data_IF_195380774380
#
_entry.id   IF_195380774380
#
_cell.length_a   1.000
_cell.length_b   1.000
_cell.length_c   1.000
_cell.angle_alpha   90.00
_cell.angle_beta   90.00
_cell.angle_gamma   90.00
#
_symmetry.space_group_name_H-M   'P 1'
#
loop_
_entity.id
_entity.type
_entity.pdbx_description
1 polymer ?
#
# COMPACT_ATOMS: atom_id res chain seq x y z
N UNK A 1 30.75 -12.46 -5.28
CA UNK A 1 29.61 -12.44 -4.65
C UNK A 1 28.51 -12.81 -5.02
N UNK A 2 27.40 -13.58 -4.44
CA UNK A 2 26.34 -13.43 -5.39
C UNK A 2 25.14 -12.31 -5.59
N UNK A 3 24.28 -12.22 -6.70
CA UNK A 3 23.78 -10.56 -6.55
C UNK A 3 22.23 -10.98 -5.62
N UNK A 4 22.55 -9.67 -4.75
CA UNK A 4 21.14 -9.64 -3.82
C UNK A 4 19.86 -9.48 -4.34
N UNK A 5 19.69 -9.88 -5.71
CA UNK A 5 18.46 -9.84 -6.64
C UNK A 5 17.97 -11.25 -6.52
N UNK A 6 17.05 -11.61 -5.85
CA UNK A 6 17.20 -13.30 -5.59
C UNK A 6 15.82 -13.78 -6.47
N UNK A 7 15.17 -12.58 -7.03
CA UNK A 7 13.68 -13.18 -8.21
C UNK A 7 13.28 -11.78 -8.56
N UNK A 8 12.62 -12.01 -9.34
CA UNK A 8 11.63 -10.91 -10.16
C UNK A 8 10.31 -11.05 -10.26
N UNK A 9 9.44 -10.80 -10.03
CA UNK A 9 8.04 -11.16 -10.40
C UNK A 9 7.24 -9.74 -10.98
N UNK A 10 6.49 -10.19 -12.57
CA UNK A 10 5.67 -9.43 -12.92
C UNK A 10 4.54 -8.62 -12.00
N UNK A 11 4.47 -7.13 -11.91
CA UNK A 11 3.19 -6.73 -11.27
C UNK A 11 1.75 -6.48 -11.89
N UNK A 12 0.58 -6.90 -11.48
CA UNK A 12 -0.57 -7.08 -12.00
C UNK A 12 -1.50 -5.65 -11.39
N UNK A 13 -2.65 -5.73 -11.12
CA UNK A 13 -3.57 -5.18 -9.84
C UNK A 13 -3.11 -5.60 -9.09
N UNK A 14 -3.03 -6.66 -8.54
CA UNK A 14 -2.28 -7.44 -7.12
C UNK A 14 -1.67 -7.46 -7.19
N UNK A 15 -0.38 -6.85 -6.29
CA UNK A 15 0.62 -7.30 -6.05
C UNK A 15 1.25 -8.14 -5.35
N UNK A 16 2.00 -9.46 -5.36
CA UNK A 16 2.46 -10.56 -4.79
C UNK A 16 3.22 -10.08 -4.01
N UNK A 17 3.11 -10.35 -2.59
CA UNK A 17 3.84 -9.47 -1.44
C UNK A 17 4.58 -11.22 -0.84
N UNK A 18 4.98 -10.78 0.20
CA UNK A 18 5.84 -11.79 1.16
C UNK A 18 5.26 -11.40 2.54
N UNK A 19 5.11 -12.23 3.56
CA UNK A 19 4.57 -12.50 5.20
C UNK A 19 5.69 -11.42 5.57
N UNK A 20 5.10 -10.19 5.90
CA UNK A 20 3.74 -10.24 6.96
C UNK A 20 2.82 -9.62 6.15
N UNK A 21 3.39 -9.30 4.75
CA UNK A 21 2.22 -8.38 3.95
C UNK A 21 1.37 -9.51 2.81
N UNK A 22 -0.03 -9.63 2.99
CA UNK A 22 -0.70 -10.21 2.40
C UNK A 22 -1.02 -10.12 0.68
N UNK A 23 -1.18 -8.96 0.21
CA UNK A 23 -0.92 -8.40 -1.16
C UNK A 23 -0.96 -6.85 -1.22
N UNK A 24 -0.46 -6.04 -1.79
CA UNK A 24 -0.74 -4.31 -2.26
C UNK A 24 -1.54 -4.38 -3.33
N UNK A 25 -2.57 -3.62 -3.62
CA UNK A 25 -3.33 -2.87 -4.92
C UNK A 25 -3.15 -1.77 -4.95
N UNK A 26 -2.11 -1.90 -6.08
CA UNK A 26 -1.88 -0.05 -6.59
C UNK A 26 -3.48 0.22 -7.65
N UNK A 27 -4.02 1.36 -6.87
CA UNK A 27 -4.74 1.46 -7.95
C UNK A 27 -4.67 3.27 -8.32
N UNK A 28 -4.41 3.52 -9.41
CA UNK A 28 -4.00 4.19 -10.44
C UNK A 28 -4.94 4.37 -11.97
N UNK A 29 -5.92 5.84 -11.19
CA UNK A 29 -7.15 5.89 -12.17
C UNK A 29 -6.73 7.48 -12.82
N UNK A 30 -7.20 6.98 -14.10
CA UNK A 30 -6.86 8.54 -14.72
C UNK A 30 -8.82 9.20 -15.17
N UNK A 31 -9.28 9.43 -13.84
CA UNK A 31 -10.77 10.07 -13.95
C UNK A 31 -10.91 11.31 -14.12
N UNK A 32 -12.41 11.44 -15.00
CA UNK A 32 -12.98 12.71 -15.78
C UNK A 32 -12.95 13.78 -14.69
N UNK A 33 -13.03 15.07 -15.63
CA UNK A 33 -14.38 15.75 -14.30
C UNK A 33 -15.20 15.12 -13.54
N UNK A 34 -15.58 15.61 -12.88
CA UNK A 34 -16.95 15.49 -11.31
C UNK A 34 -17.92 16.35 -11.77
N UNK A 35 -18.87 15.63 -11.73
CA UNK A 35 -20.16 16.12 -10.75
C UNK A 35 -20.99 16.44 -10.25
N UNK A 36 -22.24 17.09 -10.50
CA UNK A 36 -22.60 17.44 -8.60
C UNK A 36 -23.09 16.68 -7.83
N UNK A 37 -22.77 15.27 -7.74
CA UNK A 37 -23.05 14.11 -7.22
C UNK A 37 -21.60 13.87 -6.61
N UNK A 38 -20.19 14.03 -7.21
CA UNK A 38 -18.99 13.66 -7.49
C UNK A 38 -18.53 12.20 -7.93
N UNK A 39 -19.72 11.94 -8.94
CA UNK A 39 -19.17 11.54 -9.80
C UNK A 39 -18.89 11.88 -11.36
N UNK A 40 -18.22 10.58 -12.45
CA UNK A 40 -17.68 10.90 -13.13
C UNK A 40 -18.89 11.34 -13.94
N UNK A 41 -18.61 13.20 -15.19
CA UNK A 41 -19.03 13.62 -15.78
C UNK A 41 -18.99 13.36 -17.28
N UNK A 42 -19.08 12.04 -17.15
CA UNK A 42 -19.22 11.65 -18.56
C UNK A 42 -19.87 10.01 -18.39
N UNK A 43 -20.62 9.24 -19.68
CA UNK A 43 -21.18 8.23 -19.74
C UNK A 43 -20.52 7.06 -19.29
N UNK A 44 -21.63 6.58 -18.24
CA UNK A 44 -20.84 5.17 -17.32
C UNK A 44 -22.13 4.23 -17.83
N UNK A 45 -22.99 4.16 -18.47
CA UNK A 45 -24.47 3.09 -18.76
C UNK A 45 -23.62 1.55 -19.04
N UNK A 46 -22.49 1.81 -20.00
CA UNK A 46 -21.91 0.71 -20.48
C UNK A 46 -20.84 -0.08 -19.62
N UNK A 47 -20.74 0.36 -18.27
CA UNK A 47 -19.67 0.24 -17.68
C UNK A 47 -20.51 -0.96 -16.49
N UNK A 48 -19.92 -2.46 -16.32
CA UNK A 48 -20.69 -2.84 -14.75
C UNK A 48 -20.98 -2.80 -13.81
N UNK A 49 -21.39 -1.40 -13.28
CA UNK A 49 -21.46 -0.63 -12.28
C UNK A 49 -21.54 -1.83 -10.80
N UNK A 50 -20.75 -1.88 -10.14
CA UNK A 50 -20.72 -2.78 -8.57
C UNK A 50 -19.75 -3.97 -8.83
N UNK A 51 -19.20 -4.05 -10.15
CA UNK A 51 -17.97 -4.47 -9.92
C UNK A 51 -17.10 -4.39 -11.47
N UNK A 52 -16.79 -3.24 -11.72
CA UNK A 52 -16.05 -2.37 -12.95
C UNK A 52 -14.53 -2.34 -12.22
N UNK A 53 -13.72 -3.28 -12.61
CA UNK A 53 -12.77 -3.36 -12.29
C UNK A 53 -12.13 -3.50 -13.57
N UNK A 54 -12.50 -3.29 -14.57
CA UNK A 54 -12.02 -3.07 -16.27
C UNK A 54 -10.26 -2.08 -16.54
N UNK A 55 -10.71 -1.08 -15.65
CA UNK A 55 -9.89 -0.07 -16.55
C UNK A 55 -10.02 0.57 -17.52
N UNK A 56 -11.66 0.58 -17.58
CA UNK A 56 -11.66 0.77 -19.08
C UNK A 56 -11.65 2.76 -19.07
N UNK A 57 -10.60 3.08 -20.54
CA UNK A 57 -10.77 4.60 -20.47
C UNK A 57 -9.55 5.08 -19.25
N UNK A 58 -9.17 4.27 -18.72
CA UNK A 58 -7.72 4.44 -17.68
C UNK A 58 -8.17 4.77 -16.33
N UNK A 59 -9.30 4.26 -16.12
CA UNK A 59 -9.99 4.01 -14.77
C UNK A 59 -11.46 3.08 -14.62
N UNK A 60 -11.28 2.74 -13.34
CA UNK A 60 -12.46 1.40 -12.87
C UNK A 60 -13.84 2.24 -11.80
N UNK A 61 -14.67 2.09 -11.83
CA UNK A 61 -15.93 2.28 -10.60
C UNK A 61 -15.79 1.67 -9.41
N UNK A 62 -14.70 0.56 -9.68
CA UNK A 62 -14.75 -0.61 -8.78
C UNK A 62 -16.21 -1.09 -8.10
N UNK A 63 -16.24 -1.24 -6.98
CA UNK A 63 -17.88 -1.73 -6.15
C UNK A 63 -18.89 -0.24 -5.92
N UNK A 64 -18.38 1.06 -6.87
CA UNK A 64 -18.96 2.00 -7.25
C UNK A 64 -20.50 1.71 -8.06
N UNK A 65 -21.89 2.69 -7.77
CA UNK A 65 -22.15 2.99 -8.81
C UNK A 65 -22.97 4.18 -9.17
N UNK A 66 -22.06 5.59 -8.30
CA UNK A 66 -22.27 7.06 -8.66
C UNK A 66 -21.10 7.26 -8.37
N UNK A 67 -20.14 7.54 -7.44
CA UNK A 67 -19.28 7.73 -6.54
C UNK A 67 -18.51 6.22 -7.09
N UNK A 68 -16.99 6.14 -7.70
CA UNK A 68 -16.40 5.43 -7.77
C UNK A 68 -15.63 5.01 -6.10
N UNK A 69 -15.05 3.42 -6.16
CA UNK A 69 -14.54 2.86 -4.82
C UNK A 69 -15.13 1.87 -4.51
N UNK A 70 -15.14 1.94 -2.85
CA UNK A 70 -15.71 0.77 -1.96
C UNK A 70 -16.42 1.02 -1.28
N UNK A 71 -18.07 0.97 -1.20
CA UNK A 71 -19.04 0.96 -0.38
C UNK A 71 -18.90 -0.13 1.06
N UNK A 72 -19.79 0.46 1.53
CA UNK A 72 -19.82 -0.80 3.08
C UNK A 72 -19.54 -2.41 2.58
N UNK A 73 -18.72 -2.39 3.59
CA UNK A 73 -17.69 -3.78 3.01
C UNK A 73 -16.90 -4.12 4.38
N UNK A 74 -17.14 -5.34 5.19
CA UNK A 74 -16.39 -6.01 6.25
C UNK A 74 -14.86 -6.41 6.00
N UNK A 75 -13.84 -6.28 7.20
CA UNK A 75 -12.71 -6.90 7.03
C UNK A 75 -12.63 -7.24 8.75
N UNK A 76 -11.55 -8.56 8.99
CA UNK A 76 -11.30 -9.37 10.21
C UNK A 76 -9.90 -9.43 10.07
N UNK A 77 -8.91 -9.61 10.74
CA UNK A 77 -8.06 -10.66 11.45
C UNK A 77 -6.26 -10.08 10.75
N UNK A 78 -6.84 -8.65 10.24
CA UNK A 78 -5.72 -8.33 9.35
C UNK A 78 -5.14 -6.35 9.43
N UNK A 79 -4.57 -5.71 8.93
CA UNK A 79 -4.52 -4.16 8.68
C UNK A 79 -4.51 -3.80 7.70
N UNK A 80 -5.35 -2.67 7.03
CA UNK A 80 -5.49 -2.31 6.05
C UNK A 80 -4.33 -0.83 6.00
N UNK A 81 -3.62 -0.52 5.05
CA UNK A 81 -2.36 0.45 4.70
C UNK A 81 -3.14 1.05 3.94
N UNK A 82 -3.65 2.17 3.79
CA UNK A 82 -3.94 3.08 2.35
C UNK A 82 -3.02 4.12 2.19
N UNK A 83 -1.60 3.91 1.17
CA UNK A 83 -1.11 5.14 0.97
C UNK A 83 -1.73 6.00 -0.18
N UNK A 84 -2.31 7.43 0.29
CA UNK A 84 -2.73 8.05 -1.55
C UNK A 84 -1.95 8.93 -1.66
N UNK A 85 -1.48 8.62 -2.94
CA UNK A 85 -0.44 10.07 -3.58
C UNK A 85 -0.89 11.15 -4.36
N UNK A 86 -1.78 10.59 -5.18
CA UNK A 86 -3.11 11.54 -6.03
C UNK A 86 -4.45 11.62 -5.53
N UNK A 87 -5.12 12.45 -5.71
CA UNK A 87 -6.82 12.10 -5.58
C UNK A 87 -7.16 12.15 -3.74
N UNK A 88 -8.09 11.93 -3.57
CA UNK A 88 -9.18 12.01 -2.36
C UNK A 88 -9.93 10.74 -2.01
N UNK A 89 -9.53 10.00 -1.08
CA UNK A 89 -10.47 9.49 -0.78
C UNK A 89 -11.37 9.61 0.78
N UNK A 90 -13.02 9.73 0.83
CA UNK A 90 -13.57 9.42 2.20
C UNK A 90 -13.72 8.01 2.63
N UNK A 91 -13.62 8.20 3.49
CA UNK A 91 -13.96 6.97 4.99
C UNK A 91 -15.05 7.06 5.86
N UNK A 92 -15.18 6.01 5.75
CA UNK A 92 -16.44 6.12 6.74
C UNK A 92 -16.78 4.66 7.48
N UNK A 93 -16.87 4.50 8.93
CA UNK A 93 -16.59 3.12 9.27
C UNK A 93 -17.83 2.93 10.49
N UNK A 94 -17.87 1.90 11.11
CA UNK A 94 -18.21 1.31 12.18
C UNK A 94 -18.36 1.79 13.26
N UNK A 95 -17.19 2.49 13.75
CA UNK A 95 -16.71 2.73 14.73
C UNK A 95 -17.26 4.19 14.66
N UNK A 96 -17.87 4.52 13.88
CA UNK A 96 -18.20 6.18 13.86
C UNK A 96 -16.93 7.12 13.60
N UNK A 97 -15.97 6.63 12.59
CA UNK A 97 -14.81 7.40 12.29
C UNK A 97 -15.23 8.03 10.52
N UNK A 98 -14.47 8.54 10.15
CA UNK A 98 -14.70 9.30 8.76
C UNK A 98 -13.96 10.39 9.12
N UNK A 99 -13.53 10.42 7.28
CA UNK A 99 -12.41 10.83 6.99
C UNK A 99 -12.09 11.42 5.46
N UNK A 100 -11.83 12.70 5.19
CA UNK A 100 -11.61 12.79 3.73
C UNK A 100 -9.90 12.84 3.62
N UNK A 101 -9.24 11.99 3.24
CA UNK A 101 -7.40 11.96 3.13
C UNK A 101 -7.09 11.79 1.95
N UNK A 102 -6.11 12.52 2.07
CA UNK A 102 -5.05 11.68 0.03
C UNK A 102 -3.63 12.87 -0.38
N UNK A 103 -3.23 12.92 -0.88
CA UNK A 103 -1.90 13.47 -1.41
C UNK A 103 -0.67 13.78 -0.40
N UNK A 104 -0.54 12.03 -0.34
CA UNK A 104 0.85 11.84 0.61
C UNK A 104 -0.10 11.28 2.11
N UNK A 105 -1.38 11.58 2.28
CA UNK A 105 -1.61 10.72 3.18
C UNK A 105 -1.65 9.43 3.90
N UNK A 106 -2.07 9.05 4.68
CA UNK A 106 -1.91 7.28 5.03
C UNK A 106 -3.03 7.44 5.75
N UNK A 107 -4.03 6.04 5.67
CA UNK A 107 -4.83 5.79 6.46
C UNK A 107 -4.35 4.47 7.26
N UNK A 108 -4.02 4.29 8.21
CA UNK A 108 -3.52 2.83 8.95
C UNK A 108 -4.75 2.21 10.15
N UNK A 109 -5.73 1.54 9.57
CA UNK A 109 -6.48 0.87 9.85
C UNK A 109 -6.36 -0.83 10.49
N UNK A 110 -6.41 -1.07 11.75
CA UNK A 110 -6.29 -2.07 12.28
C UNK A 110 -7.88 -3.19 12.25
N UNK A 111 -8.03 -4.12 11.04
CA UNK A 111 -9.34 -4.33 11.25
C UNK A 111 -9.89 -5.12 12.97
N UNK A 112 -8.74 -6.22 13.45
CA UNK A 112 -9.36 -6.68 14.41
C UNK A 112 -10.49 -7.73 14.56
N UNK A 113 -11.00 -7.89 15.74
CA UNK A 113 -11.92 -8.95 15.41
C UNK A 113 -13.35 -8.14 14.63
N UNK A 114 -13.19 -7.24 14.10
CA UNK A 114 -14.24 -7.08 13.05
C UNK A 114 -14.58 -5.46 13.10
N UNK A 115 -14.29 -4.95 11.64
CA UNK A 115 -14.98 -3.83 11.06
C UNK A 115 -15.69 -3.91 9.48
N UNK A 116 -16.77 -2.64 9.68
CA UNK A 116 -17.41 -2.57 8.48
C UNK A 116 -17.16 -1.11 8.31
N UNK A 117 -16.80 -1.02 6.98
CA UNK A 117 -16.58 0.29 6.55
C UNK A 117 -16.55 0.67 5.18
N UNK A 118 -15.87 1.67 4.11
CA UNK A 118 -16.10 2.33 2.91
C UNK A 118 -15.16 3.79 2.85
N UNK A 119 -14.78 3.44 1.40
CA UNK A 119 -13.53 4.33 0.65
C UNK A 119 -13.86 3.90 -0.48
N UNK A 120 -14.93 5.71 -0.75
CA UNK A 120 -15.24 6.07 -1.80
C UNK A 120 -14.11 7.24 -1.95
N UNK A 121 -14.25 7.33 -3.42
CA UNK A 121 -13.02 7.95 -4.47
C UNK A 121 -14.01 9.45 -4.82
N UNK A 122 -14.63 10.41 -4.04
CA UNK A 122 -15.31 11.60 -4.51
C UNK A 122 -14.31 12.84 -5.99
N UNK A 123 -15.29 12.94 -6.87
CA UNK A 123 -14.24 13.63 -8.00
C UNK A 123 -14.84 14.82 -7.38
N UNK A 124 -14.09 15.77 -7.48
CA UNK A 124 -14.35 17.22 -6.70
C UNK A 124 -14.52 18.28 -7.87
N UNK A 125 -13.54 18.23 -8.35
CA UNK A 125 -13.02 18.61 -9.74
C UNK A 125 -14.09 18.88 -10.90
N UNK A 126 -14.59 20.00 -11.10
CA UNK A 126 -15.65 20.27 -12.38
C UNK A 126 -14.96 20.53 -13.37
N UNK A 127 -13.99 21.51 -13.90
CA UNK A 127 -13.54 22.06 -14.74
C UNK A 127 -11.54 21.22 -15.34
N UNK A 128 -11.35 20.72 -14.43
CA UNK A 128 -10.30 19.45 -14.58
C UNK A 128 -10.54 18.07 -14.26
N UNK A 129 -9.64 16.86 -14.64
CA UNK A 129 -9.06 16.39 -13.86
C UNK A 129 -9.26 15.93 -12.64
N UNK A 130 -9.22 14.57 -12.53
CA UNK A 130 -9.60 14.40 -10.84
C UNK A 130 -8.78 12.84 -10.92
N UNK A 131 -7.15 12.64 -10.99
CA UNK A 131 -6.48 11.61 -11.13
C UNK A 131 -6.61 11.10 -9.21
N UNK A 132 -6.56 9.83 -9.32
CA UNK A 132 -6.32 8.92 -8.11
C UNK A 132 -5.15 8.16 -8.83
N UNK A 133 -4.14 7.92 -7.26
CA UNK A 133 -3.04 7.11 -7.13
C UNK A 133 -3.04 6.47 -6.03
N UNK A 134 -3.24 5.49 -5.00
CA UNK A 134 -2.91 4.97 -3.91
C UNK A 134 -2.15 3.50 -4.02
N UNK A 135 -1.94 3.05 -2.73
CA UNK A 135 -1.43 1.87 -2.69
C UNK A 135 -2.91 1.12 -1.67
N UNK A 136 -3.50 -0.04 -1.84
CA UNK A 136 -3.46 -0.77 -0.35
C UNK A 136 -3.36 -1.47 -0.48
N UNK A 137 -2.28 -1.53 1.34
CA UNK A 137 -1.53 -2.49 1.51
C UNK A 137 -1.91 -3.28 3.00
N UNK A 138 -2.39 -4.53 2.44
CA UNK A 138 -2.82 -5.53 3.34
C UNK A 138 -1.64 -6.14 4.45
N UNK A 139 -1.80 -5.49 6.15
CA UNK A 139 -0.66 -6.40 6.74
C UNK A 139 -1.17 -7.13 7.25
N UNK A 140 -0.56 -8.39 7.85
CA UNK A 140 -1.59 -9.83 8.42
C UNK A 140 -1.40 -9.25 9.93
N UNK A 141 -2.08 -9.45 11.18
CA UNK A 141 -2.17 -9.64 12.17
C UNK A 141 -1.46 -11.43 12.65
N UNK A 142 -0.91 -11.39 13.78
CA UNK A 142 -0.45 -12.57 14.33
C UNK A 142 -1.48 -13.15 15.40
N UNK A 143 -2.14 -14.46 15.52
CA UNK A 143 -2.87 -15.10 15.58
C UNK A 143 -3.27 -14.26 17.35
N UNK A 144 -2.47 -13.62 17.59
CA UNK A 144 -2.98 -13.57 19.50
C UNK A 144 -3.66 -11.94 18.86
N UNK A 145 -3.45 -11.58 18.02
CA UNK A 145 -4.09 -10.10 17.77
C UNK A 145 -5.22 -10.04 16.68
N UNK A 146 -5.58 -11.13 15.90
CA UNK A 146 -6.55 -10.68 14.75
C UNK A 146 -7.69 -10.70 15.65
N UNK A 147 -8.43 -10.82 17.17
CA UNK A 147 -9.05 -10.62 18.06
C UNK A 147 -9.74 -9.18 18.45
N UNK A 148 -8.16 -8.07 18.78
CA UNK A 148 -8.69 -7.43 19.45
C UNK A 148 -9.69 -5.89 18.62
N UNK A 149 -10.06 -5.16 19.52
CA UNK A 149 -10.71 -3.88 19.34
C UNK A 149 -9.79 -3.25 17.71
N UNK A 150 -10.81 -2.89 16.88
CA UNK A 150 -10.83 -2.63 15.69
C UNK A 150 -9.76 -1.10 16.26
N UNK A 151 -8.48 -0.45 15.51
CA UNK A 151 -8.06 0.89 15.75
C UNK A 151 -7.65 1.57 14.19
N UNK A 152 -8.40 2.53 14.36
CA UNK A 152 -8.68 3.91 13.05
C UNK A 152 -7.34 4.68 13.40
N UNK A 153 -6.73 5.16 12.93
CA UNK A 153 -5.31 6.11 12.73
C UNK A 153 -5.32 6.82 11.64
N UNK A 154 -5.11 8.58 11.40
CA UNK A 154 -4.26 8.93 10.26
C UNK A 154 -2.91 9.31 10.33
N UNK A 155 -2.21 9.23 9.75
CA UNK A 155 -0.64 9.81 9.63
C UNK A 155 -0.76 10.72 8.29
N UNK A 156 -1.09 11.92 8.36
CA UNK A 156 -0.98 13.30 7.54
C UNK A 156 0.26 13.21 6.77
N UNK A 157 0.08 13.85 6.07
CA UNK A 157 1.75 14.01 5.00
C UNK A 157 2.37 14.73 5.36
N UNK A 158 2.31 15.73 6.66
CA UNK A 158 2.92 16.67 7.65
C UNK A 158 3.58 16.19 8.59
N UNK A 159 2.82 15.12 8.33
CA UNK A 159 4.03 14.28 9.75
C UNK A 159 4.68 12.91 9.23
N UNK A 160 4.51 12.58 7.97
CA UNK A 160 4.69 11.74 7.66
C UNK A 160 6.34 12.25 7.09
N UNK A 161 7.46 11.49 7.42
CA UNK A 161 8.97 12.27 7.86
C UNK A 161 9.37 11.75 6.18
N UNK A 162 10.12 12.69 5.08
CA UNK A 162 11.05 12.60 4.29
C UNK A 162 12.46 12.61 4.36
N UNK A 163 13.16 11.83 4.41
CA UNK A 163 14.34 11.30 4.17
C UNK A 163 15.05 11.59 2.77
N UNK A 164 15.61 12.44 2.88
CA UNK A 164 16.45 13.18 1.43
C UNK A 164 17.99 12.64 1.05
N UNK A 165 18.39 12.19 0.29
CA UNK A 165 19.70 11.62 0.10
C UNK A 165 20.17 12.30 -1.36
N UNK A 166 21.35 13.33 -0.92
CA UNK A 166 22.40 13.67 -2.01
C UNK A 166 22.95 12.86 -2.72
N UNK A 167 23.31 11.92 -3.64
CA UNK A 167 24.48 11.76 -4.18
C UNK A 167 25.48 12.77 -4.50
N UNK A 168 26.85 11.72 -5.10
CA UNK A 168 27.80 12.97 -5.31
C UNK A 168 28.06 14.04 -6.30
N UNK A 169 27.46 13.60 -7.24
CA UNK A 169 26.63 14.12 -8.29
C UNK A 169 25.64 15.35 -8.34
N UNK A 170 24.91 15.29 -6.67
CA UNK A 170 23.98 16.35 -6.65
C UNK A 170 22.86 15.96 -7.16
N UNK A 171 22.47 14.77 -7.04
CA UNK A 171 21.23 14.24 -7.02
C UNK A 171 20.45 13.80 -6.59
N UNK A 172 18.91 13.67 -6.34
CA UNK A 172 18.36 13.32 -4.66
C UNK A 172 17.77 11.95 -5.34
N UNK A 173 17.86 11.23 -3.88
CA UNK A 173 16.52 10.52 -3.43
C UNK A 173 16.13 10.36 -2.36
N UNK A 174 14.92 10.85 -2.44
CA UNK A 174 13.86 10.91 -1.58
C UNK A 174 12.35 9.37 -0.93
N UNK A 175 12.75 9.15 0.31
CA UNK A 175 12.13 8.27 1.37
C UNK A 175 11.12 8.98 1.72
N UNK A 176 10.06 8.52 1.39
CA UNK A 176 8.76 8.57 2.10
C UNK A 176 8.75 7.88 3.15
N UNK A 177 8.72 7.55 4.48
CA UNK A 177 9.22 6.73 5.56
C UNK A 177 7.79 6.64 6.27
N UNK A 178 6.70 5.89 5.61
CA UNK A 178 5.28 5.60 6.41
C UNK A 178 5.50 4.65 7.87
N UNK A 179 6.10 3.74 7.75
CA UNK A 179 6.92 2.59 8.72
C UNK A 179 8.39 2.10 8.55
N UNK A 180 9.23 1.44 9.77
CA UNK A 180 10.24 1.59 9.84
C UNK A 180 11.45 2.39 9.89
N UNK A 181 12.43 2.83 10.55
CA UNK A 181 13.04 3.71 10.65
C UNK A 181 13.91 3.66 9.70
N UNK A 182 14.37 4.62 9.09
CA UNK A 182 15.25 4.91 8.27
C UNK A 182 16.53 6.07 8.81
N UNK A 183 17.85 5.59 8.98
CA UNK A 183 19.37 6.25 9.08
C UNK A 183 18.69 7.56 10.09
N UNK A 184 18.05 6.94 11.10
CA UNK A 184 17.21 7.71 12.24
C UNK A 184 15.84 8.60 11.96
N UNK A 185 15.79 8.42 11.12
CA UNK A 185 14.37 9.33 10.68
C UNK A 185 13.24 8.06 11.53
N UNK A 186 12.69 8.17 12.02
CA UNK A 186 11.48 8.04 13.18
C UNK A 186 10.07 8.03 12.20
N UNK A 187 9.17 7.75 12.15
CA UNK A 187 7.91 7.65 11.76
C UNK A 187 7.10 7.63 12.53
N UNK A 188 5.72 8.19 12.35
CA UNK A 188 5.03 8.04 13.80
C UNK A 188 4.81 6.38 14.28
N UNK A 189 4.14 6.50 15.55
CA UNK A 189 3.98 4.82 15.99
C UNK A 189 2.69 4.27 15.13
N UNK A 190 2.71 2.64 14.48
CA UNK A 190 1.94 2.19 14.62
C UNK A 190 0.70 2.17 14.89
N UNK A 191 -0.69 1.29 14.55
CA UNK A 191 -1.65 1.19 15.48
C UNK A 191 -0.91 0.12 16.81
N UNK A 192 -1.27 0.02 17.70
CA UNK A 192 -1.43 -0.68 19.14
C UNK A 192 -0.67 -2.14 19.22
N UNK A 193 -1.62 -2.60 17.81
CA UNK A 193 -1.50 -4.32 18.21
C UNK A 193 -1.11 -4.63 16.87
N UNK A 194 -0.44 -4.19 15.77
CA UNK A 194 0.01 -3.75 14.54
C UNK A 194 1.57 -4.72 15.22
N UNK A 195 1.56 -5.66 14.03
CA UNK A 195 3.13 -6.31 13.95
C UNK A 195 4.12 -5.31 13.59
N UNK A 196 3.27 -4.26 12.58
CA UNK A 196 4.55 -3.17 12.78
C UNK A 196 5.08 -2.43 14.26
N UNK A 197 4.24 -2.73 15.14
CA UNK A 197 4.54 -2.13 16.08
C UNK A 197 5.69 -2.99 17.45
N UNK A 198 5.88 -3.90 16.58
CA UNK A 198 6.98 -4.92 17.52
C UNK A 198 8.02 -4.62 16.70
N UNK A 199 9.10 -4.29 17.33
CA UNK A 199 10.72 -3.88 17.31
C UNK A 199 11.17 -5.26 16.49
N UNK A 200 10.86 -6.03 16.72
CA UNK A 200 11.52 -7.90 16.39
C UNK A 200 10.52 -7.73 14.57
N UNK A 201 9.76 -7.29 14.39
CA UNK A 201 8.98 -7.35 13.60
C UNK A 201 9.40 -6.77 11.58
N UNK A 202 10.96 -5.67 12.04
CA UNK A 202 11.36 -4.95 11.36
C UNK A 202 10.30 -4.68 9.90
N UNK A 203 9.04 -3.86 10.42
CA UNK A 203 8.58 -4.21 9.56
C UNK A 203 8.74 -2.64 8.71
N UNK A 204 9.01 -2.04 7.55
CA UNK A 204 9.12 -1.00 6.36
C UNK A 204 8.26 -0.74 5.90
N UNK A 205 7.41 0.22 5.16
CA UNK A 205 7.28 0.62 4.52
C UNK A 205 7.21 2.25 3.77
N UNK A 206 8.02 1.77 2.74
CA UNK A 206 9.12 3.25 2.08
C UNK A 206 8.51 3.60 0.65
N UNK A 207 7.74 4.51 0.32
CA UNK A 207 8.02 4.87 -1.23
C UNK A 207 9.33 5.86 -1.32
N UNK A 208 9.91 5.55 -2.44
CA UNK A 208 11.02 5.90 -3.08
C UNK A 208 10.80 6.35 -4.36
N UNK A 209 11.43 7.92 -4.38
CA UNK A 209 11.92 8.38 -5.06
C UNK A 209 13.18 9.18 -6.07
N UNK A 210 13.18 8.63 -6.82
CA UNK A 210 14.87 8.59 -7.63
C UNK A 210 14.77 9.63 -8.65
N UNK A 211 15.71 10.66 -8.58
CA UNK A 211 15.86 11.60 -9.63
C UNK A 211 16.56 10.97 -10.99
N UNK A 212 16.56 11.62 -12.16
CA UNK A 212 17.45 11.06 -12.97
C UNK A 212 18.89 10.23 -12.88
N UNK A 213 19.14 8.85 -13.41
CA UNK A 213 20.66 9.11 -12.72
C UNK A 213 20.61 9.01 -10.96
N UNK A 214 19.75 9.38 -9.64
CA UNK A 214 20.60 9.17 -8.97
C UNK A 214 21.08 7.95 -8.32
N UNK A 215 22.18 7.80 -7.68
CA UNK A 215 22.53 6.76 -6.91
C UNK A 215 22.46 6.78 -5.35
N UNK A 216 21.75 5.41 -5.09
CA UNK A 216 21.41 5.61 -3.74
C UNK A 216 21.54 4.22 -3.15
N UNK A 217 22.18 3.62 -1.80
CA UNK A 217 22.25 2.89 -1.19
C UNK A 217 21.34 2.20 -0.04
N UNK A 218 20.19 1.25 -0.59
CA UNK A 218 19.27 0.72 0.50
C UNK A 218 19.83 0.17 1.54
N UNK A 219 20.34 0.50 2.72
CA UNK A 219 20.37 -0.18 4.09
C UNK A 219 20.38 -1.86 3.50
N UNK A 220 21.00 -2.69 4.49
CA UNK A 220 20.57 -3.66 5.01
C UNK A 220 19.50 -3.46 6.09
N UNK A 221 18.39 -4.62 6.05
CA UNK A 221 17.68 -4.81 6.71
C UNK A 221 18.21 -5.25 8.31
N UNK A 222 17.73 -4.97 9.30
CA UNK A 222 18.37 -5.09 10.92
C UNK A 222 17.58 -5.95 11.29
N UNK A 223 16.36 -6.88 11.19
CA UNK A 223 15.65 -8.19 12.17
C UNK A 223 16.35 -9.21 11.44
N UNK A 224 16.35 -9.95 12.26
CA UNK A 224 16.94 -12.21 11.53
C UNK A 224 15.29 -12.21 10.88
N UNK A 225 15.77 -12.59 9.81
CA UNK A 225 15.22 -13.74 8.77
C UNK A 225 13.76 -12.66 8.14
N UNK A 226 14.38 -11.49 8.09
CA UNK A 226 13.94 -10.56 7.22
C UNK A 226 13.41 -10.51 5.44
N UNK A 227 12.53 -10.46 5.17
CA UNK A 227 12.10 -10.65 3.98
C UNK A 227 11.76 -9.29 3.62
N UNK A 228 12.18 -8.66 2.67
CA UNK A 228 11.95 -7.31 1.52
C UNK A 228 11.74 -7.38 -0.17
N UNK A 229 10.61 -6.88 -0.44
CA UNK A 229 10.09 -6.24 -1.88
C UNK A 229 10.15 -5.01 -2.17
N UNK A 230 11.23 -5.04 -3.27
CA UNK A 230 10.84 -3.52 -4.10
C UNK A 230 10.20 -3.68 -5.33
N UNK A 231 9.11 -2.56 -5.24
CA UNK A 231 8.15 -2.62 -6.43
C UNK A 231 8.03 -1.50 -7.12
N UNK A 232 9.18 -1.59 -8.26
CA UNK A 232 9.06 -0.79 -9.15
C UNK A 232 7.92 -0.74 -10.58
N UNK A 233 7.17 0.62 -9.88
CA UNK A 233 5.85 1.13 -10.83
C UNK A 233 6.05 2.09 -11.48
N UNK A 234 6.79 3.18 -11.26
CA UNK A 234 7.20 4.17 -12.47
C UNK A 234 8.53 3.79 -12.35
N UNK A 235 9.04 3.17 -13.55
CA UNK A 235 10.37 3.42 -14.50
C UNK A 235 10.51 3.43 -15.79
N UNK A 236 11.69 4.07 -16.18
CA UNK A 236 12.18 3.61 -17.83
C UNK A 236 13.44 2.38 -17.47
N UNK A 237 14.36 2.78 -16.42
CA UNK A 237 14.56 1.72 -16.04
C UNK A 237 15.31 1.59 -14.68
N UNK A 238 15.33 1.03 -13.84
CA UNK A 238 16.17 0.72 -12.35
C UNK A 238 17.35 -0.38 -12.29
N UNK A 239 18.68 0.29 -12.63
CA UNK A 239 19.50 -0.51 -12.04
C UNK A 239 19.65 -0.77 -10.42
N UNK A 240 19.63 -2.44 -10.40
CA UNK A 240 19.78 -3.25 -9.01
C UNK A 240 20.79 -3.68 -8.76
N UNK A 241 21.96 -3.33 -8.34
CA UNK A 241 23.18 -3.86 -7.93
C UNK A 241 23.80 -3.82 -9.66
N UNK A 242 23.48 -5.40 -10.64
CA UNK A 242 24.24 -5.78 -11.29
C UNK A 242 22.81 -6.07 -12.08
N UNK A 243 21.22 -5.66 -12.08
CA UNK A 243 20.16 -6.26 -12.44
C UNK A 243 19.61 -4.79 -13.41
N UNK A 244 19.16 -4.63 -14.24
CA UNK A 244 18.50 -3.90 -14.60
C UNK A 244 16.86 -4.07 -14.63
N UNK A 245 16.00 -3.79 -13.90
CA UNK A 245 14.70 -3.38 -13.76
C UNK A 245 13.63 -2.12 -14.33
N UNK A 246 12.88 -2.90 -15.33
CA UNK A 246 11.81 -2.33 -15.38
C UNK A 246 10.67 -2.02 -14.93
N UNK A 247 9.47 -1.30 -14.97
CA UNK A 247 8.46 -0.49 -14.33
C UNK A 247 7.61 -2.18 -14.42
N UNK A 248 6.54 -1.81 -13.95
CA UNK A 248 5.41 -3.27 -13.14
C UNK A 248 6.58 -4.28 -12.84
N UNK A 249 7.54 -4.29 -12.08
CA UNK A 249 8.38 -5.25 -11.57
C UNK A 249 8.77 -5.28 -10.03
N UNK A 250 8.33 -6.36 -9.18
CA UNK A 250 8.64 -6.80 -8.46
C UNK A 250 10.30 -7.55 -7.88
N UNK A 251 11.07 -6.61 -6.93
CA UNK A 251 12.59 -7.60 -7.02
C UNK A 251 12.13 -8.02 -5.14
N UNK A 252 12.25 -9.32 -5.30
CA UNK A 252 12.99 -9.82 -4.10
C UNK A 252 14.31 -9.50 -3.68
N UNK A 253 14.84 -9.23 -2.48
CA UNK A 253 16.16 -8.77 -2.26
C UNK A 253 16.43 -9.81 -1.22
N UNK A 254 17.75 -10.03 -1.19
CA UNK A 254 18.81 -10.49 0.22
C UNK A 254 18.47 -9.00 1.16
N UNK A 255 17.89 -9.61 2.06
CA UNK A 255 17.80 -8.57 3.23
C UNK A 255 18.61 -8.06 4.39
N UNK A 256 19.65 -8.50 4.06
CA UNK A 256 20.63 -8.84 5.15
C UNK A 256 22.33 -8.44 4.68
N UNK A 257 22.16 -7.25 3.14
CA UNK A 257 22.59 -6.99 2.32
C UNK A 257 22.32 -5.44 2.30
N UNK A 258 23.20 -4.35 2.44
CA UNK A 258 23.00 -3.30 1.54
C UNK A 258 22.75 -3.42 0.05
N UNK A 259 21.83 -2.92 -0.76
CA UNK A 259 21.64 -2.68 -2.34
C UNK A 259 21.85 -1.24 -2.70
N UNK A 260 22.36 -1.33 -3.75
CA UNK A 260 22.54 0.00 -4.46
C UNK A 260 21.60 -0.13 -5.40
N UNK A 261 20.71 1.07 -5.64
CA UNK A 261 19.63 1.20 -6.73
C UNK A 261 20.28 2.99 -7.63
N UNK A 262 20.01 2.65 -8.89
CA UNK A 262 20.32 3.66 -9.88
C UNK A 262 19.67 3.88 -10.64
N UNK A 263 18.69 5.04 -11.04
CA UNK A 263 18.01 5.55 -11.31
C UNK A 263 19.17 5.50 -13.25
N UNK A 264 17.31 5.29 -14.07
CA UNK A 264 18.34 5.59 -15.08
C UNK A 264 17.90 6.96 -16.19
N UNK A 265 18.00 7.18 -17.21
CA UNK A 265 17.60 8.54 -17.81
C UNK A 265 16.41 9.27 -17.40
N UNK A 266 15.40 8.82 -16.59
CA UNK A 266 14.02 9.60 -15.93
C UNK A 266 13.97 8.87 -14.36
N UNK A 267 13.21 9.89 -14.03
CA UNK A 267 12.98 9.59 -12.65
C UNK A 267 12.24 8.10 -12.31
N UNK A 268 12.59 7.69 -11.24
CA UNK A 268 11.74 6.06 -10.29
C UNK A 268 10.93 6.22 -9.56
N UNK A 269 10.26 5.74 -9.13
CA UNK A 269 9.61 5.68 -8.07
C UNK A 269 9.65 3.60 -7.39
N UNK A 270 9.34 3.83 -6.58
CA UNK A 270 9.66 2.63 -5.81
C UNK A 270 8.86 2.14 -4.65
N UNK A 271 7.91 1.90 -4.52
CA UNK A 271 7.69 0.84 -3.18
C UNK A 271 8.56 -0.02 -2.62
N UNK A 272 8.78 0.14 -1.57
CA UNK A 272 9.38 -0.74 -0.63
C UNK A 272 8.42 -1.50 0.51
N UNK A 273 8.16 -2.63 0.57
CA UNK A 273 7.86 -3.83 1.86
C UNK A 273 8.86 -4.27 2.37
N UNK A 274 9.23 -4.19 4.10
CA UNK A 274 10.19 -5.27 4.55
C UNK A 274 9.57 -5.41 5.43
N UNK A 275 9.76 -6.89 6.07
CA UNK A 275 8.92 -6.92 7.29
C UNK A 275 9.68 -8.36 7.45
N UNK A 276 9.76 -9.10 9.24
CA UNK A 276 10.26 -10.73 9.04
C UNK A 276 8.55 -11.01 9.53
N UNK A 277 8.99 -12.22 8.63
CA UNK A 277 7.31 -13.09 8.47
C UNK A 277 6.87 -13.45 10.11
N UNK A 278 5.54 -12.92 9.78
CA UNK A 278 4.71 -13.88 10.93
C UNK A 278 4.99 -15.00 11.59
N UNK A 279 4.99 -16.27 10.30
CA UNK A 279 5.19 -17.36 10.30
C UNK A 279 4.13 -18.52 10.84
N UNK A 280 3.13 -18.17 10.82
CA UNK A 280 1.85 -18.67 11.32
C UNK A 280 0.76 -18.91 9.94
N UNK A 281 0.39 -19.76 10.32
CA UNK A 281 -0.85 -20.55 8.84
C UNK A 281 -1.81 -19.16 8.88
N UNK A 282 -2.10 -19.46 7.23
CA UNK A 282 -3.03 -18.30 6.79
C UNK A 282 -3.92 -18.71 6.23
N UNK A 283 -5.34 -18.87 6.80
CA UNK A 283 -6.60 -18.54 6.34
C UNK A 283 -7.45 -17.24 5.63
N UNK A 284 -7.25 -17.30 4.24
CA UNK A 284 -7.93 -15.82 3.54
C UNK A 284 -9.03 -16.53 2.75
N UNK A 285 -10.32 -15.91 3.14
CA UNK A 285 -11.82 -16.13 2.18
C UNK A 285 -12.31 -14.70 2.21
N UNK A 286 -12.02 -14.19 0.78
CA UNK A 286 -12.80 -12.68 0.87
C UNK A 286 -12.07 -11.47 1.28
N UNK A 287 -13.28 -11.19 2.35
CA UNK A 287 -12.34 -9.91 3.38
C UNK A 287 -12.23 -10.51 4.66
N UNK A 288 -12.08 -11.67 4.89
CA UNK A 288 -11.38 -12.07 6.56
C UNK A 288 -10.38 -13.22 6.23
N UNK A 289 -9.18 -12.91 7.43
CA UNK A 289 -8.18 -13.35 6.88
C UNK A 289 -7.83 -14.18 8.63
N UNK A 290 -8.07 -15.09 8.87
CA UNK A 290 -7.87 -15.91 9.89
C UNK A 290 -6.68 -16.81 9.80
N UNK A 291 -6.36 -17.76 10.92
CA UNK A 291 -5.63 -18.44 10.63
C UNK A 291 -5.96 -20.37 10.45
N UNK A 292 -7.20 -20.24 10.48
CA UNK A 292 -7.87 -21.54 10.57
C UNK A 292 -9.31 -21.31 9.51
N UNK A 293 -9.53 -22.21 8.81
CA UNK A 293 -10.74 -22.10 7.96
C UNK A 293 -12.17 -22.28 9.02
N UNK A 294 -12.19 -22.69 10.36
CA UNK A 294 -13.45 -22.98 11.75
C UNK A 294 -13.46 -21.34 11.95
N UNK A 295 -12.63 -19.99 11.66
CA UNK A 295 -12.41 -19.13 11.89
C UNK A 295 -12.95 -18.48 11.38
N UNK A 296 -12.57 -18.78 9.74
CA UNK A 296 -13.28 -17.75 8.82
C UNK A 296 -15.01 -18.02 8.95
N UNK A 297 -15.28 -19.58 8.87
CA UNK A 297 -16.51 -19.51 8.57
C UNK A 297 -17.20 -19.01 9.76
N UNK A 298 -16.39 -18.56 11.35
CA UNK A 298 -17.44 -17.89 12.16
C UNK A 298 -17.22 -16.62 11.75
N UNK A 299 -16.74 -15.94 11.10
CA UNK A 299 -16.19 -14.64 10.61
C UNK A 299 -17.37 -14.64 9.71
N UNK A 300 -17.86 -15.56 9.22
CA UNK A 300 -19.29 -14.90 8.54
C UNK A 300 -20.49 -15.30 9.30
N UNK A 301 -20.59 -15.94 9.90
CA UNK A 301 -21.79 -16.53 10.96
C UNK A 301 -21.90 -14.85 12.02
N UNK A 302 -20.63 -14.37 12.17
CA UNK A 302 -20.64 -13.21 13.05
C UNK A 302 -21.09 -11.92 12.36
N UNK A 303 -20.73 -12.04 10.81
CA UNK A 303 -20.86 -10.76 10.30
C UNK A 303 -22.84 -11.04 9.21
N UNK A 304 -23.03 -12.14 10.03
CA UNK A 304 -24.65 -12.02 9.20
C UNK A 304 -25.98 -12.24 10.34
N UNK A 305 -25.49 -12.47 11.31
CA UNK A 305 -25.90 -12.20 12.97
C UNK A 305 -26.26 -10.53 12.91
#
# INVERSE_FOLDING_TARGET
MASPVRQTVPLGPRWPTIDPFLFCAHHDDAYPQGNDELAPAVPIEDRELGQDFSGADGWSMYHGLVVPGFPGHPHRGFETVTFVREGLIDHADSLGAAARFGRGDVQWLTAGKGIVHSEMFPLLERDRPNPLELFQIWLNLPAEDKLVDPYFTMLWDGDIPRHAVVDEAGRTTEVTVIAGALDGVVPAAPPPSSWAARSEADVAIWHLRLDPGARWTLPAATGPETSRVLYVFEAAALGVEDVEVAKDTGVVLQADVPVTLVAGEAQVEALLLQGRPIGEPVAQYGPFVMNTKAEIEQAFEDYRA
#
